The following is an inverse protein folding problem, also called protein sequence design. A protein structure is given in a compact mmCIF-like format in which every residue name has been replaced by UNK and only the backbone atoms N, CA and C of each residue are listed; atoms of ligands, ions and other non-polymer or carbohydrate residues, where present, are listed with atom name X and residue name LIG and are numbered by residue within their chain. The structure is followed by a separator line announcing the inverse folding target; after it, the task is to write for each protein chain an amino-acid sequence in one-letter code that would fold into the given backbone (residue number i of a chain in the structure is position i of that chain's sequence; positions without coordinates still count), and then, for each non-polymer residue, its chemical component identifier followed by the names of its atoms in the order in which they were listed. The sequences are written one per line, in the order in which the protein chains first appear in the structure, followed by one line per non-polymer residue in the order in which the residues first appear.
data_IF_118742474416
#
_entry.id   IF_118742474416
#
_cell.length_a   1.000
_cell.length_b   1.000
_cell.length_c   1.000
_cell.angle_alpha   90.00
_cell.angle_beta   90.00
_cell.angle_gamma   90.00
#
_symmetry.space_group_name_H-M   'P 1'
#
loop_
_entity.id
_entity.type
_entity.pdbx_description
1 polymer ?
#
# COMPACT_ATOMS: atom_id res chain seq x y z
N UNK A 1 11.01 2.94 8.54
CA UNK A 1 9.70 1.61 8.47
C UNK A 1 8.44 2.71 7.38
N UNK A 2 8.43 4.04 8.02
CA UNK A 2 7.24 4.55 6.97
C UNK A 2 7.30 5.19 6.03
N UNK A 3 8.86 5.08 5.57
CA UNK A 3 8.91 5.55 3.65
C UNK A 3 8.72 4.09 2.76
N UNK A 4 9.05 2.82 3.85
CA UNK A 4 9.29 1.40 3.17
C UNK A 4 7.72 1.23 2.73
N UNK A 5 6.85 1.48 3.38
CA UNK A 5 5.40 1.31 3.62
C UNK A 5 4.70 2.40 2.34
N UNK A 6 4.75 3.58 2.63
CA UNK A 6 4.65 4.70 1.55
C UNK A 6 5.13 4.13 0.22
N UNK A 7 6.42 3.91 0.31
CA UNK A 7 6.80 3.27 -0.99
C UNK A 7 5.62 2.08 -1.80
N UNK A 8 5.67 0.77 -0.86
CA UNK A 8 5.17 -0.16 -0.97
C UNK A 8 3.83 -0.12 -1.49
N UNK A 9 2.91 0.81 -1.29
CA UNK A 9 1.88 1.46 -0.85
C UNK A 9 1.49 2.65 -2.28
N UNK A 10 2.20 3.41 -2.97
CA UNK A 10 2.36 3.98 -4.13
C UNK A 10 1.77 3.69 -5.09
N UNK A 11 1.87 2.29 -5.19
CA UNK A 11 1.20 1.61 -6.65
C UNK A 11 0.26 2.16 -7.00
N UNK A 12 -1.20 2.84 -6.20
CA UNK A 12 -2.39 3.03 -6.28
C UNK A 12 -2.37 4.72 -6.94
N UNK A 13 -1.35 5.38 -6.52
CA UNK A 13 -1.55 6.62 -7.37
C UNK A 13 -0.64 6.52 -8.19
N UNK A 14 0.29 5.91 -8.57
CA UNK A 14 1.09 5.45 -9.92
C UNK A 14 0.10 4.99 -10.86
N UNK A 15 -0.58 4.02 -10.65
CA UNK A 15 -1.58 3.63 -11.84
C UNK A 15 -2.77 4.15 -12.02
N UNK A 16 -3.37 5.55 -10.98
CA UNK A 16 -4.43 6.16 -11.13
C UNK A 16 -3.79 7.22 -12.22
N UNK A 17 -2.23 7.57 -11.88
CA UNK A 17 -1.48 8.54 -13.15
C UNK A 17 -1.32 8.37 -14.20
N UNK A 18 -1.34 7.32 -14.48
CA UNK A 18 -1.11 6.40 -16.28
C UNK A 18 -2.26 6.37 -16.91
N UNK A 19 -3.36 5.45 -15.79
CA UNK A 19 -4.42 4.66 -16.42
C UNK A 19 -5.67 6.12 -16.75
N UNK A 20 -5.81 6.48 -15.72
CA UNK A 20 -7.29 7.84 -16.46
C UNK A 20 -6.66 8.69 -17.24
N UNK A 21 -5.45 9.03 -17.99
CA UNK A 21 -5.16 9.90 -18.84
C UNK A 21 -5.44 8.55 -20.16
N UNK A 22 -5.10 7.68 -20.27
CA UNK A 22 -4.95 6.80 -21.18
C UNK A 22 -6.16 6.52 -21.30
N UNK A 23 -7.33 5.76 -20.32
CA UNK A 23 -8.72 5.55 -20.57
C UNK A 23 -9.08 6.95 -21.30
N UNK A 24 -8.90 7.96 -21.03
CA UNK A 24 -9.78 8.95 -21.27
C UNK A 24 -9.57 9.49 -22.24
N UNK A 25 -7.93 9.58 -23.09
CA UNK A 25 -7.41 9.43 -24.70
C UNK A 25 -8.47 8.34 -25.37
N UNK A 26 -8.78 7.10 -24.81
CA UNK A 26 -9.23 5.71 -25.29
C UNK A 26 -10.68 6.19 -25.52
N UNK A 27 -11.02 6.58 -24.76
CA UNK A 27 -12.51 7.36 -24.60
C UNK A 27 -13.04 8.03 -26.24
N UNK A 28 -12.15 9.04 -26.36
CA UNK A 28 -12.35 10.08 -27.10
C UNK A 28 -11.69 9.12 -28.69
N UNK A 29 -11.12 8.71 -28.85
CA UNK A 29 -10.36 8.02 -29.78
C UNK A 29 -11.64 7.05 -30.63
N UNK A 30 -11.31 6.83 -31.96
CA UNK A 30 -12.48 6.17 -32.45
C UNK A 30 -12.72 4.79 -31.96
N UNK A 31 -11.65 4.33 -31.32
CA UNK A 31 -12.36 2.89 -30.63
C UNK A 31 -12.91 3.18 -29.78
N UNK A 32 -13.46 4.73 -29.23
CA UNK A 32 -14.90 4.12 -28.13
C UNK A 32 -14.06 3.75 -26.65
N UNK A 33 -14.88 3.69 -25.62
CA UNK A 33 -14.80 3.16 -24.59
C UNK A 33 -14.14 1.85 -24.03
N UNK A 34 -14.70 1.12 -25.33
CA UNK A 34 -14.61 -0.60 -25.11
C UNK A 34 -13.24 -1.35 -25.17
N UNK A 35 -12.34 0.08 -25.77
CA UNK A 35 -11.16 -0.24 -25.74
C UNK A 35 -10.15 -0.63 -24.86
N UNK A 36 -10.64 0.57 -23.74
CA UNK A 36 -9.93 0.48 -22.94
C UNK A 36 -10.11 -0.73 -22.19
N UNK A 37 -11.17 -1.33 -22.06
CA UNK A 37 -11.41 -2.48 -21.52
C UNK A 37 -10.54 -3.71 -21.62
N UNK A 38 -10.30 -3.49 -23.01
CA UNK A 38 -9.25 -4.60 -23.42
C UNK A 38 -7.95 -4.36 -23.37
N UNK A 39 -7.48 -3.15 -23.32
CA UNK A 39 -6.42 -2.80 -23.14
C UNK A 39 -5.89 -3.17 -21.69
N UNK A 40 -6.56 -3.15 -20.60
CA UNK A 40 -6.36 -3.43 -19.34
C UNK A 40 -6.37 -4.73 -19.04
N UNK A 41 -7.61 -5.99 -19.84
CA UNK A 41 -7.46 -6.81 -19.79
C UNK A 41 -6.08 -7.63 -20.22
N UNK A 42 -5.21 -7.23 -20.94
CA UNK A 42 -4.43 -7.39 -21.78
C UNK A 42 -3.29 -7.13 -20.79
N UNK A 43 -3.22 -6.04 -20.67
CA UNK A 43 -1.88 -5.54 -19.95
C UNK A 43 -2.01 -6.51 -18.16
N UNK A 44 -3.24 -7.11 -17.73
CA UNK A 44 -3.31 -7.19 -16.41
C UNK A 44 -3.01 -9.05 -16.91
N UNK A 45 -3.36 -9.40 -17.99
CA UNK A 45 -3.12 -11.01 -18.38
C UNK A 45 -1.15 -11.30 -18.71
N UNK A 46 -0.90 -10.03 -19.03
CA UNK A 46 1.00 -9.72 -18.76
C UNK A 46 1.69 -9.44 -17.65
N UNK A 47 1.29 -8.80 -17.08
CA UNK A 47 1.58 -8.66 -15.66
C UNK A 47 1.28 -10.50 -14.60
N UNK A 48 0.77 -10.03 -14.97
CA UNK A 48 -0.27 -11.82 -14.21
C UNK A 48 1.21 -13.16 -14.90
N UNK A 49 1.02 -13.16 -16.17
CA UNK A 49 1.74 -14.68 -16.37
C UNK A 49 3.27 -13.76 -15.90
N UNK A 50 4.06 -12.47 -16.02
CA UNK A 50 5.17 -12.18 -15.46
C UNK A 50 5.06 -12.46 -14.04
N UNK A 51 4.44 -12.19 -13.37
CA UNK A 51 4.22 -12.56 -11.80
C UNK A 51 4.42 -14.36 -11.76
N UNK A 52 3.78 -15.35 -12.38
CA UNK A 52 3.43 -17.02 -12.19
C UNK A 52 5.27 -16.98 -12.41
N UNK A 53 5.85 -16.21 -13.52
CA UNK A 53 7.37 -17.06 -13.78
C UNK A 53 8.41 -16.46 -12.66
N UNK A 54 8.40 -15.36 -12.30
CA UNK A 54 8.90 -14.89 -11.62
C UNK A 54 9.01 -14.83 -9.67
N UNK A 55 7.80 -14.86 -9.53
CA UNK A 55 6.86 -14.67 -7.90
C UNK A 55 7.51 -16.04 -7.09
N UNK A 56 8.11 -16.18 -6.05
CA UNK A 56 8.09 -17.66 -5.21
C UNK A 56 8.07 -16.54 -3.88
N UNK A 57 6.94 -17.57 -3.48
CA UNK A 57 6.57 -17.10 -1.81
C UNK A 57 7.45 -17.44 -1.35
N UNK A 58 8.78 -18.23 -1.04
CA UNK A 58 9.51 -18.88 0.41
C UNK A 58 10.88 -18.51 -0.41
N UNK A 59 11.57 -17.18 0.19
CA UNK A 59 12.73 -17.17 0.10
C UNK A 59 13.60 -18.18 -0.04
N UNK A 60 13.93 -19.52 0.73
CA UNK A 60 14.46 -20.54 0.76
C UNK A 60 14.05 -21.29 -0.29
N UNK A 61 13.28 -21.21 -1.41
CA UNK A 61 13.08 -21.93 -2.51
C UNK A 61 13.94 -20.60 -3.82
N UNK A 62 13.94 -19.87 -3.63
CA UNK A 62 13.75 -18.95 -4.67
C UNK A 62 15.03 -18.88 -5.37
N UNK A 63 15.76 -18.83 -6.44
CA UNK A 63 16.97 -19.35 -7.17
C UNK A 63 18.02 -17.87 -6.82
N UNK A 64 17.35 -16.89 -6.83
CA UNK A 64 18.14 -15.61 -7.14
C UNK A 64 19.00 -15.41 -5.72
N UNK A 65 18.07 -15.73 -4.36
CA UNK A 65 18.20 -15.64 -2.89
C UNK A 65 19.89 -15.98 -2.92
N UNK A 66 20.94 -15.27 -1.81
CA UNK A 66 21.85 -15.62 -1.54
C UNK A 66 22.05 -15.79 -0.05
N UNK A 67 22.52 -17.07 -0.16
CA UNK A 67 22.75 -17.27 1.29
C UNK A 67 23.13 -16.47 2.41
N UNK A 68 23.89 -14.92 2.01
CA UNK A 68 23.70 -13.84 2.61
C UNK A 68 22.62 -13.64 3.02
N UNK A 69 21.92 -12.90 2.10
CA UNK A 69 20.30 -12.27 1.74
C UNK A 69 19.43 -13.31 2.63
N UNK A 70 19.95 -14.44 2.45
CA UNK A 70 18.85 -15.36 3.28
C UNK A 70 19.38 -15.13 4.96
N UNK A 71 20.31 -15.44 5.03
CA UNK A 71 20.96 -14.83 6.58
C UNK A 71 20.18 -14.39 7.37
N UNK A 72 20.51 -13.75 6.89
CA UNK A 72 19.75 -11.29 6.86
C UNK A 72 18.38 -11.36 7.69
N UNK A 73 17.62 -11.94 6.35
CA UNK A 73 15.97 -12.10 6.47
C UNK A 73 15.48 -12.93 7.71
N UNK A 74 16.31 -14.26 7.69
CA UNK A 74 16.03 -15.36 9.31
C UNK A 74 16.51 -14.87 10.19
N UNK A 75 17.40 -13.55 9.98
CA UNK A 75 18.15 -13.10 11.84
C UNK A 75 17.20 -12.81 13.29
N UNK A 76 16.34 -12.24 12.82
CA UNK A 76 15.54 -12.04 13.94
C UNK A 76 14.55 -13.08 13.84
N UNK A 77 14.30 -13.88 13.22
CA UNK A 77 12.51 -15.09 13.34
C UNK A 77 12.77 -16.12 14.22
N UNK A 78 12.48 -16.43 15.24
CA UNK A 78 12.13 -17.53 15.57
C UNK A 78 11.44 -18.89 15.03
N UNK A 79 12.61 -19.90 15.28
CA UNK A 79 12.44 -21.52 14.00
C UNK A 79 10.51 -21.47 13.92
N UNK A 80 10.03 -21.49 15.11
CA UNK A 80 8.82 -21.76 14.83
C UNK A 80 8.30 -20.63 13.76
N UNK A 81 8.58 -19.55 13.33
CA UNK A 81 8.05 -18.38 12.55
C UNK A 81 8.80 -18.41 11.07
N UNK A 82 9.73 -19.56 11.04
CA UNK A 82 10.70 -20.00 9.60
C UNK A 82 9.99 -20.93 9.87
N UNK A 83 9.21 -22.15 9.97
CA UNK A 83 9.00 -23.18 10.02
C UNK A 83 7.19 -23.21 9.53
N UNK A 84 6.49 -21.90 10.12
CA UNK A 84 5.53 -21.11 9.77
C UNK A 84 4.48 -22.46 10.97
N UNK A 85 5.13 -23.28 11.70
CA UNK A 85 4.72 -23.79 12.76
C UNK A 85 3.98 -23.29 13.83
N UNK A 86 3.94 -21.57 13.80
CA UNK A 86 3.19 -20.63 14.93
C UNK A 86 1.46 -20.31 15.62
N UNK A 87 1.06 -21.07 16.43
CA UNK A 87 -0.44 -20.91 17.02
C UNK A 87 -1.01 -19.16 16.78
N UNK A 88 -1.63 -18.92 16.03
CA UNK A 88 -2.18 -17.67 15.99
C UNK A 88 -3.33 -17.34 17.05
N UNK A 89 -3.39 -16.85 18.28
CA UNK A 89 -4.40 -16.42 18.68
C UNK A 89 -5.28 -15.50 19.09
N UNK A 90 -5.92 -15.80 17.23
CA UNK A 90 -6.90 -15.33 16.67
C UNK A 90 -8.23 -14.38 17.70
N UNK A 91 -8.90 -14.88 18.95
CA UNK A 91 -9.68 -14.60 19.66
C UNK A 91 -8.67 -13.43 20.31
N UNK A 92 -8.08 -13.74 20.75
CA UNK A 92 -7.12 -12.15 21.63
C UNK A 92 -6.92 -10.88 20.83
N UNK A 93 -6.65 -11.52 19.49
CA UNK A 93 -6.55 -10.21 18.41
C UNK A 93 -7.75 -9.62 18.13
N UNK A 94 -9.26 -10.33 18.21
CA UNK A 94 -10.16 -9.34 17.90
C UNK A 94 -10.63 -8.72 19.23
N UNK A 95 -10.48 -9.18 20.29
CA UNK A 95 -10.56 -8.23 21.55
C UNK A 95 -9.57 -7.18 21.68
N UNK A 96 -8.52 -6.88 20.91
CA UNK A 96 -7.28 -6.03 21.32
C UNK A 96 -8.29 -4.77 21.20
N UNK A 97 -8.17 -3.95 21.73
CA UNK A 97 -8.49 -2.87 21.93
C UNK A 97 -7.93 -1.99 20.30
N UNK A 98 -6.43 -2.16 20.72
CA UNK A 98 -5.49 -1.34 19.83
C UNK A 98 -5.66 -1.25 18.05
N UNK A 99 -5.87 -3.16 18.10
CA UNK A 99 -6.05 -3.31 16.50
C UNK A 99 -7.59 -3.33 15.78
N UNK A 100 -8.45 -2.65 16.69
CA UNK A 100 -9.74 -2.43 16.37
C UNK A 100 -10.31 -1.07 16.23
N UNK A 101 -9.05 -0.50 16.53
CA UNK A 101 -9.10 1.13 16.39
C UNK A 101 -8.27 1.45 14.97
N UNK A 102 -7.28 0.41 15.16
CA UNK A 102 -6.38 0.30 13.37
C UNK A 102 -7.62 0.13 12.38
N UNK A 103 -8.44 -0.77 12.60
CA UNK A 103 -8.94 -1.25 11.51
C UNK A 103 -10.21 -0.39 11.19
N UNK A 104 -10.53 -0.04 12.29
CA UNK A 104 -11.88 1.02 12.44
C UNK A 104 -10.98 2.16 11.42
N UNK A 105 -10.10 2.60 11.56
CA UNK A 105 -9.17 3.77 10.91
C UNK A 105 -9.47 3.55 9.56
N UNK A 106 -8.66 2.12 8.99
CA UNK A 106 -7.97 1.77 7.67
C UNK A 106 -9.65 1.62 7.08
N UNK A 107 -10.77 1.59 7.95
CA UNK A 107 -12.28 1.21 7.15
C UNK A 107 -12.49 2.51 6.53
N UNK A 108 -12.63 3.82 7.34
CA UNK A 108 -12.87 5.30 7.47
C UNK A 108 -11.94 5.97 6.26
N UNK A 109 -10.83 5.48 5.88
CA UNK A 109 -9.58 5.70 5.02
C UNK A 109 -10.35 5.06 3.91
N UNK A 110 -10.42 4.02 3.74
CA UNK A 110 -10.90 3.07 2.44
C UNK A 110 -12.28 3.85 2.14
N UNK A 111 -13.26 4.16 2.83
CA UNK A 111 -14.57 4.46 2.56
C UNK A 111 -14.34 5.95 1.83
N UNK A 112 -13.79 7.12 2.78
CA UNK A 112 -13.50 8.34 2.22
C UNK A 112 -12.55 8.01 0.35
N UNK A 113 -11.58 7.43 0.69
CA UNK A 113 -10.91 7.59 -0.47
C UNK A 113 -11.80 7.25 -1.88
N UNK A 114 -12.40 5.70 -1.38
CA UNK A 114 -13.03 5.30 -2.37
C UNK A 114 -14.50 6.26 -2.87
N UNK A 115 -15.16 7.04 -1.51
CA UNK A 115 -15.89 8.30 -2.29
C UNK A 115 -15.44 8.98 -3.05
N UNK A 116 -14.20 9.49 -3.13
CA UNK A 116 -13.48 10.78 -3.47
C UNK A 116 -13.46 9.95 -4.97
N UNK A 117 -12.60 9.04 -4.69
CA UNK A 117 -12.65 8.30 -6.37
C UNK A 117 -13.71 8.41 -7.39
N UNK A 118 -15.09 7.72 -6.38
CA UNK A 118 -16.00 7.05 -7.43
C UNK A 118 -16.50 8.51 -7.96
N UNK A 119 -16.82 9.53 -7.29
CA UNK A 119 -17.49 10.93 -7.11
C UNK A 119 -17.01 12.00 -7.73
N UNK A 120 -15.79 11.98 -7.88
CA UNK A 120 -14.72 12.79 -8.41
C UNK A 120 -15.22 13.11 -9.86
N UNK A 121 -14.92 12.00 -10.67
CA UNK A 121 -14.92 12.25 -12.16
C UNK A 121 -16.28 12.85 -12.51
N UNK A 122 -17.38 12.16 -11.90
CA UNK A 122 -19.04 12.30 -12.11
C UNK A 122 -19.00 13.72 -11.87
N UNK A 123 -18.36 14.63 -10.46
CA UNK A 123 -18.41 15.82 -10.39
C UNK A 123 -17.89 16.90 -11.08
N UNK A 124 -16.92 16.16 -11.47
CA UNK A 124 -15.99 17.57 -12.85
C UNK A 124 -16.71 17.36 -14.59
N UNK A 125 -17.04 15.87 -14.36
CA UNK A 125 -18.08 15.79 -16.03
C UNK A 125 -19.73 16.60 -15.79
N UNK A 126 -20.02 16.35 -14.84
CA UNK A 126 -21.21 16.77 -14.53
C UNK A 126 -21.81 17.66 -14.08
N UNK A 127 -21.12 18.16 -13.03
CA UNK A 127 -21.70 19.74 -12.20
C UNK A 127 -20.63 20.43 -13.39
N UNK A 128 -19.79 20.51 -13.22
CA UNK A 128 -18.38 21.60 -13.86
C UNK A 128 -18.69 20.97 -15.22
N UNK A 129 -19.28 20.53 -15.63
CA UNK A 129 -19.40 20.58 -17.51
C UNK A 129 -17.66 20.17 -18.04
N UNK A 130 -16.97 19.84 -17.60
CA UNK A 130 -15.15 19.64 -18.16
C UNK A 130 -15.85 18.05 -18.98
N UNK A 131 -14.95 18.10 -19.93
CA UNK A 131 -14.86 16.79 -21.13
C UNK A 131 -14.22 15.75 -20.30
N UNK A 132 -14.29 14.82 -20.54
CA UNK A 132 -13.40 13.28 -20.44
C UNK A 132 -11.87 13.51 -20.29
N UNK A 133 -11.49 14.20 -21.77
CA UNK A 133 -10.42 14.11 -21.35
C UNK A 133 -9.39 15.44 -20.58
N UNK A 134 -10.09 16.26 -20.53
CA UNK A 134 -9.50 17.08 -19.18
C UNK A 134 -9.86 16.39 -17.63
N UNK A 135 -11.22 15.81 -17.34
CA UNK A 135 -11.22 15.06 -16.41
C UNK A 135 -10.44 14.30 -15.94
N UNK A 136 -9.73 12.98 -17.18
CA UNK A 136 -8.98 12.65 -16.50
C UNK A 136 -7.64 13.11 -16.19
N UNK A 137 -7.33 14.17 -17.18
CA UNK A 137 -6.09 14.92 -16.44
C UNK A 137 -6.16 15.32 -15.01
N UNK A 138 -7.48 16.21 -14.69
CA UNK A 138 -7.64 16.58 -13.52
C UNK A 138 -7.45 15.66 -12.51
N UNK A 139 -7.43 14.21 -12.52
CA UNK A 139 -7.42 13.25 -11.65
C UNK A 139 -6.62 12.39 -11.31
N UNK A 140 -5.91 12.73 -12.43
CA UNK A 140 -4.48 11.94 -12.55
C UNK A 140 -3.53 13.20 -11.69
N UNK A 141 -3.59 14.39 -12.26
CA UNK A 141 -2.85 15.56 -11.31
C UNK A 141 -3.00 15.93 -9.90
N UNK A 142 -4.59 15.10 -9.19
CA UNK A 142 -4.56 15.10 -7.99
C UNK A 142 -4.09 13.77 -7.18
N UNK A 143 -3.97 12.78 -8.11
CA UNK A 143 -3.42 11.72 -7.66
C UNK A 143 -1.80 11.75 -7.57
N UNK A 144 -1.42 12.56 -8.48
CA UNK A 144 0.47 12.77 -8.31
C UNK A 144 0.67 13.97 -7.20
N UNK A 145 -0.49 14.96 -6.44
CA UNK A 145 0.02 15.57 -5.95
C UNK A 145 -0.22 14.88 -3.83
N UNK A 146 -1.18 13.73 -4.26
CA UNK A 146 -1.44 12.59 -3.05
C UNK A 146 -0.34 11.67 -3.13
N UNK A 147 0.65 11.54 -4.25
CA UNK A 147 1.78 10.37 -4.02
C UNK A 147 3.08 11.80 -3.88
N UNK A 148 2.93 12.30 -3.99
CA UNK A 148 4.12 13.42 -3.01
C UNK A 148 3.91 13.77 -2.09
N UNK A 149 2.54 14.00 -1.53
CA UNK A 149 2.42 14.27 0.18
C UNK A 149 2.13 12.76 0.64
N UNK A 150 2.41 11.91 0.35
CA UNK A 150 2.28 10.59 0.71
C UNK A 150 3.59 9.99 1.18
N UNK A 151 4.37 9.85 0.23
CA UNK A 151 5.71 10.21 0.09
C UNK A 151 6.75 10.68 1.12
N UNK A 152 6.36 12.25 1.17
CA UNK A 152 6.78 12.96 2.28
C UNK A 152 6.07 12.92 3.21
N UNK A 153 5.29 11.98 3.76
CA UNK A 153 4.52 11.79 5.09
C UNK A 153 5.79 10.55 5.69
N UNK A 154 6.09 9.72 4.39
CA UNK A 154 6.53 8.86 4.78
C UNK A 154 8.39 8.69 5.61
N UNK A 155 9.17 9.94 4.85
CA UNK A 155 9.76 10.69 4.91
C UNK A 155 9.98 10.97 6.76
N UNK A 156 8.62 12.18 6.91
CA UNK A 156 8.31 12.55 8.27
C UNK A 156 8.89 11.66 8.53
N UNK A 157 7.51 10.77 8.96
CA UNK A 157 7.23 9.53 9.95
C UNK A 157 8.60 8.90 10.26
N UNK A 158 9.47 8.62 9.41
CA UNK A 158 10.14 7.87 9.68
C UNK A 158 11.44 8.95 10.41
N UNK A 159 11.69 10.03 10.13
CA UNK A 159 12.71 11.37 11.09
C UNK A 159 12.10 11.30 12.27
N UNK A 160 10.26 11.66 12.54
CA UNK A 160 9.90 11.59 14.03
C UNK A 160 10.21 10.07 14.53
N UNK A 161 10.05 9.42 13.94
CA UNK A 161 10.24 7.63 14.96
C UNK A 161 11.58 8.25 15.71
N UNK A 162 12.44 8.29 14.27
CA UNK A 162 14.15 8.63 14.98
C UNK A 162 14.38 9.44 15.96
N UNK A 163 13.88 10.47 16.10
CA UNK A 163 14.07 11.84 16.98
C UNK A 163 13.15 11.33 18.28
N UNK A 164 12.12 11.02 17.92
CA UNK A 164 11.38 10.66 19.40
C UNK A 164 11.93 9.18 20.11
N UNK A 165 12.21 8.18 19.26
CA UNK A 165 11.97 6.65 19.77
C UNK A 165 13.28 6.39 20.05
N UNK A 166 14.27 6.70 19.62
CA UNK A 166 15.44 6.63 19.34
C UNK A 166 16.09 7.29 21.37
N UNK A 167 15.91 8.43 21.88
CA UNK A 167 15.76 8.55 23.40
C UNK A 167 15.06 7.68 23.91
N UNK A 168 14.51 7.54 23.80
CA UNK A 168 13.29 6.31 25.13
C UNK A 168 13.68 4.82 24.64
N UNK A 169 14.23 4.52 23.99
CA UNK A 169 15.20 3.28 23.82
C UNK A 169 16.16 3.06 24.78
N UNK A 170 16.74 4.60 24.95
CA UNK A 170 18.08 4.77 26.00
C UNK A 170 17.57 5.29 27.73
N UNK A 171 15.98 5.08 27.99
CA UNK A 171 15.70 5.50 28.87
C UNK A 171 14.21 4.49 29.67
N UNK A 172 15.16 4.27 30.73
CA UNK A 172 14.58 2.60 31.77
C UNK A 172 13.31 2.52 31.61
N UNK A 173 12.08 3.84 31.40
CA UNK A 173 10.69 3.76 30.97
C UNK A 173 10.01 3.14 30.00
N UNK A 174 10.83 2.40 28.87
CA UNK A 174 10.37 1.91 27.93
C UNK A 174 9.99 0.13 28.26
N UNK A 175 11.35 0.08 29.50
CA UNK A 175 11.58 -1.05 29.73
C UNK A 175 10.27 -1.39 30.42
N UNK A 176 9.75 -0.97 31.56
CA UNK A 176 8.33 -1.32 32.60
C UNK A 176 7.74 -0.92 31.93
N UNK A 177 7.16 -0.40 30.48
CA UNK A 177 5.97 -0.59 29.87
C UNK A 177 5.96 -1.87 29.20
N UNK A 178 6.97 -2.24 28.76
CA UNK A 178 7.24 -3.51 27.89
C UNK A 178 7.02 -4.80 28.44
N UNK A 179 7.47 -4.37 29.78
CA UNK A 179 6.85 -5.99 31.11
C UNK A 179 6.03 -6.26 31.64
N UNK A 180 5.25 -4.66 31.56
CA UNK A 180 3.70 -4.92 32.40
C UNK A 180 2.65 -5.03 31.31
N UNK A 181 3.22 -4.74 30.44
CA UNK A 181 2.02 -5.43 28.75
C UNK A 181 1.81 -6.79 28.77
N UNK A 182 2.57 -7.69 29.10
CA UNK A 182 2.91 -9.72 28.91
C UNK A 182 2.69 -10.10 30.48
N UNK A 183 1.34 -10.02 30.59
CA UNK A 183 1.20 -11.13 31.70
C UNK A 183 1.32 -12.45 30.87
N UNK A 184 1.65 -13.31 31.29
CA UNK A 184 1.92 -14.98 30.76
C UNK A 184 0.38 -15.27 30.34
#
# INVERSE_FOLDING_TARGET
MGLFISALTSFTSVSVIVTDPLTAWLCNSSLGWRSSFYLHAAFGFLVFTLWIIFYVDDPQSHPNVSEKELAKIQKEKTQAHIERDSFVPYQKIMKNKTILVVWFNAFVELVSITMLYVYAPTYFNSALGFDVSSTGLLVSFAALSHLLVKLAGGVVSDTLAYVFLCPLENSTLFYSFATNSVPI
#
